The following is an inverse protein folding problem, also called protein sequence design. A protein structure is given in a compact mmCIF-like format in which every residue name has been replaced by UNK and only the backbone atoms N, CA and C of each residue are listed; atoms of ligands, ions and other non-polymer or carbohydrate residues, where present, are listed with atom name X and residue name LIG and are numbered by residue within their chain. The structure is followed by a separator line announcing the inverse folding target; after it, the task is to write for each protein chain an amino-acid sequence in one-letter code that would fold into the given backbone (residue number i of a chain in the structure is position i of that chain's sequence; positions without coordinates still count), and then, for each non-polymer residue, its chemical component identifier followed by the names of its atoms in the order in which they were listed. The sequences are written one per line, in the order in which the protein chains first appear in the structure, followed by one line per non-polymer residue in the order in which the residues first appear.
data_IF_319024103238
#
_entry.id   IF_319024103238
#
_cell.length_a   1.000
_cell.length_b   1.000
_cell.length_c   1.000
_cell.angle_alpha   90.00
_cell.angle_beta   90.00
_cell.angle_gamma   90.00
#
_symmetry.space_group_name_H-M   'P 1'
#
loop_
_entity.id
_entity.type
_entity.pdbx_description
1 polymer ?
#
# COMPACT_ATOMS: atom_id res chain seq x y z
N UNK A 1 9.62 6.78 13.10
CA UNK A 1 10.24 7.51 11.87
C UNK A 1 10.41 6.28 10.89
N UNK A 2 10.07 6.22 9.63
CA UNK A 2 10.62 5.63 8.60
C UNK A 2 11.77 6.07 8.09
N UNK A 3 12.78 4.88 8.45
CA UNK A 3 14.21 5.32 8.04
C UNK A 3 13.95 5.11 6.55
N UNK A 4 14.58 6.72 5.94
CA UNK A 4 14.92 6.14 4.48
C UNK A 4 15.86 4.98 3.87
N UNK A 5 15.42 4.25 3.11
CA UNK A 5 16.41 3.17 2.62
C UNK A 5 17.56 3.76 1.44
N UNK A 6 18.25 3.71 1.39
CA UNK A 6 19.30 4.30 0.42
C UNK A 6 19.12 4.27 -1.13
N UNK A 7 19.06 4.84 -1.53
CA UNK A 7 17.98 5.47 -2.99
C UNK A 7 16.37 5.67 -3.16
N UNK A 8 15.76 5.39 -2.19
CA UNK A 8 14.72 6.02 -1.87
C UNK A 8 14.75 7.43 -0.70
N UNK A 9 13.70 8.08 -1.69
CA UNK A 9 12.85 9.70 -0.73
C UNK A 9 11.76 9.22 -0.10
N UNK A 10 11.89 9.51 1.21
CA UNK A 10 11.12 9.89 2.27
C UNK A 10 10.85 11.43 2.61
N UNK A 11 9.70 11.32 2.63
CA UNK A 11 9.38 12.73 3.53
C UNK A 11 7.70 12.98 3.92
N UNK A 12 8.17 13.58 5.58
CA UNK A 12 6.90 13.56 5.94
C UNK A 12 6.05 14.90 5.90
N UNK A 13 4.88 14.56 5.59
CA UNK A 13 3.82 15.00 5.47
C UNK A 13 3.27 16.37 6.51
N UNK A 14 3.83 17.26 7.05
CA UNK A 14 3.51 18.25 8.14
C UNK A 14 3.05 19.67 7.34
N UNK A 15 1.79 19.95 6.98
CA UNK A 15 1.52 21.47 6.79
C UNK A 15 2.41 21.54 5.61
N UNK A 16 2.85 21.16 4.53
CA UNK A 16 3.28 21.51 3.64
C UNK A 16 3.16 21.08 2.36
N UNK A 17 2.48 21.91 1.50
CA UNK A 17 1.62 21.73 0.18
C UNK A 17 2.58 21.75 -1.16
N UNK A 18 3.89 22.02 -1.00
CA UNK A 18 4.69 22.18 -2.29
C UNK A 18 6.20 21.16 -1.90
N UNK A 19 6.51 20.32 -2.59
CA UNK A 19 7.78 19.98 -2.51
C UNK A 19 8.84 20.03 -3.68
N UNK A 20 9.69 20.06 -4.04
CA UNK A 20 10.55 20.19 -5.44
C UNK A 20 11.81 19.51 -5.20
N UNK A 21 11.89 18.36 -5.76
CA UNK A 21 13.31 17.18 -6.13
C UNK A 21 13.87 17.37 -7.43
N UNK A 22 15.36 17.22 -7.45
CA UNK A 22 15.84 17.11 -8.17
C UNK A 22 16.29 15.61 -8.48
N UNK A 23 15.61 15.11 -9.97
CA UNK A 23 15.56 13.38 -9.83
C UNK A 23 17.00 12.59 -10.59
N UNK A 24 17.71 13.50 -10.59
CA UNK A 24 19.66 13.13 -11.07
C UNK A 24 20.05 12.45 -10.32
N UNK A 25 19.62 11.30 -9.63
CA UNK A 25 20.19 10.16 -8.62
C UNK A 25 18.51 9.08 -8.37
N UNK A 26 18.09 9.31 -8.75
CA UNK A 26 16.56 8.14 -8.89
C UNK A 26 16.61 7.67 -10.48
N UNK A 27 16.27 8.57 -11.49
CA UNK A 27 15.92 7.88 -12.70
C UNK A 27 16.77 6.89 -13.85
N UNK A 28 17.89 6.46 -12.93
CA UNK A 28 18.73 5.32 -13.68
C UNK A 28 17.94 4.21 -13.41
N UNK A 29 17.51 3.24 -14.68
CA UNK A 29 16.60 2.04 -14.38
C UNK A 29 15.96 1.25 -13.44
N UNK A 30 14.89 0.71 -13.97
CA UNK A 30 13.66 -0.10 -13.20
C UNK A 30 12.49 0.95 -12.49
N UNK A 31 11.42 -0.13 -12.18
CA UNK A 31 10.09 0.94 -12.06
C UNK A 31 9.81 1.79 -11.05
N UNK A 32 9.73 3.13 -11.04
CA UNK A 32 9.41 3.85 -9.79
C UNK A 32 8.28 3.68 -9.48
N UNK A 33 8.06 3.73 -8.17
CA UNK A 33 6.87 3.31 -7.36
C UNK A 33 6.28 4.34 -6.52
N UNK A 34 5.35 5.21 -6.25
CA UNK A 34 4.89 5.86 -5.72
C UNK A 34 3.93 5.36 -4.03
N UNK A 35 4.48 5.89 -2.95
CA UNK A 35 3.91 5.08 -1.75
C UNK A 35 3.26 6.33 -0.72
N UNK A 36 2.38 6.39 0.03
CA UNK A 36 2.30 7.01 1.29
C UNK A 36 1.98 5.93 2.25
N UNK A 37 3.14 6.68 3.38
CA UNK A 37 3.15 5.56 4.49
C UNK A 37 2.13 6.45 5.63
N UNK A 38 1.75 5.76 6.94
CA UNK A 38 1.44 5.97 7.86
C UNK A 38 2.06 5.34 8.83
N UNK A 39 2.79 6.29 10.02
CA UNK A 39 3.43 6.62 11.59
C UNK A 39 2.14 5.84 12.65
N UNK A 40 2.17 4.98 13.48
CA UNK A 40 1.85 4.66 14.33
C UNK A 40 0.07 4.59 14.56
N UNK A 41 -0.17 4.13 13.01
CA UNK A 41 -1.98 3.54 12.53
C UNK A 41 -2.00 1.96 12.68
N UNK A 42 -2.79 1.61 13.86
CA UNK A 42 -2.38 -0.10 13.90
C UNK A 42 -3.70 -0.81 13.32
N UNK A 43 -3.51 -1.04 12.04
CA UNK A 43 -4.24 -1.65 11.33
C UNK A 43 -4.51 -2.98 11.60
N UNK A 44 -3.21 -3.65 11.96
CA UNK A 44 -3.67 -5.03 12.88
C UNK A 44 -4.44 -5.35 13.86
N UNK A 45 -4.97 -4.49 14.16
CA UNK A 45 -5.71 -4.40 15.99
C UNK A 45 -7.10 -5.23 15.64
N UNK A 46 -6.83 -6.39 15.48
CA UNK A 46 -7.93 -7.47 15.87
C UNK A 46 -9.37 -6.89 15.35
N UNK A 47 -9.91 -6.47 16.37
CA UNK A 47 -10.63 -5.70 16.28
C UNK A 47 -11.29 -5.26 14.72
N UNK A 48 -10.35 -3.87 14.50
CA UNK A 48 -9.93 -3.33 13.30
C UNK A 48 -10.21 -4.13 12.26
N UNK A 49 -9.40 -5.01 11.82
CA UNK A 49 -8.87 -6.32 10.78
C UNK A 49 -10.38 -7.04 10.69
N UNK A 50 -10.97 -7.07 11.49
CA UNK A 50 -12.48 -8.05 11.65
C UNK A 50 -13.42 -7.29 11.33
N UNK A 51 -13.58 -5.57 11.27
CA UNK A 51 -14.64 -4.70 11.40
C UNK A 51 -14.18 -4.84 9.73
N UNK A 52 -14.97 -5.67 8.82
CA UNK A 52 -14.82 -5.40 7.18
C UNK A 52 -16.08 -6.64 7.17
N UNK A 53 -16.74 -6.27 6.00
CA UNK A 53 -17.24 -7.66 5.17
C UNK A 53 -17.16 -8.11 3.79
N UNK A 54 -16.74 -9.09 3.71
CA UNK A 54 -16.09 -9.44 2.02
C UNK A 54 -17.12 -10.27 1.37
N UNK A 55 -18.08 -10.55 1.54
CA UNK A 55 -19.41 -10.34 1.30
C UNK A 55 -20.09 -9.54 0.33
N UNK A 56 -19.91 -8.47 1.16
CA UNK A 56 -20.48 -7.12 0.74
C UNK A 56 -19.39 -6.38 -0.36
N UNK A 57 -17.60 -6.47 -0.36
CA UNK A 57 -16.99 -6.20 -1.24
C UNK A 57 -17.32 -6.75 -2.36
N UNK A 58 -17.60 -8.04 -2.31
CA UNK A 58 -18.02 -8.79 -3.93
C UNK A 58 -19.45 -8.10 -4.37
N UNK A 59 -20.29 -7.54 -3.91
CA UNK A 59 -21.36 -6.69 -4.04
C UNK A 59 -22.62 -7.40 -3.29
N UNK A 60 -22.44 -8.07 -2.79
CA UNK A 60 -23.73 -8.26 -1.65
C UNK A 60 -24.14 -7.15 -0.46
N UNK A 61 -24.93 -6.19 -0.99
CA UNK A 61 -24.61 -5.21 -0.22
C UNK A 61 -25.54 -4.95 1.55
N UNK A 62 -26.27 -6.51 1.46
CA UNK A 62 -27.06 -6.53 2.51
C UNK A 62 -26.35 -7.25 3.64
N UNK A 63 -25.05 -7.78 3.43
CA UNK A 63 -24.17 -8.43 4.17
C UNK A 63 -23.37 -7.94 5.03
N UNK A 64 -23.20 -7.45 6.33
CA UNK A 64 -23.28 -6.38 6.99
C UNK A 64 -22.45 -6.99 8.65
N UNK A 65 -22.91 -8.50 8.58
CA UNK A 65 -22.87 -8.80 9.88
C UNK A 65 -21.46 -8.47 10.71
N UNK A 66 -20.43 -8.96 10.21
CA UNK A 66 -18.96 -8.48 10.85
C UNK A 66 -18.33 -7.07 11.16
N UNK A 67 -19.53 -6.03 10.11
CA UNK A 67 -18.69 -4.61 10.72
C UNK A 67 -19.00 -3.93 11.82
N UNK A 68 -19.77 -4.56 12.77
CA UNK A 68 -20.34 -3.67 14.09
C UNK A 68 -19.03 -3.11 14.76
N UNK A 69 -19.48 -1.68 14.96
CA UNK A 69 -21.47 -0.65 14.94
C UNK A 69 -21.22 -0.62 13.90
N UNK A 70 -20.06 -0.30 12.48
CA UNK A 70 -20.25 0.29 11.42
C UNK A 70 -21.05 -0.58 10.19
N UNK A 71 -22.32 -1.12 10.98
CA UNK A 71 -22.37 -1.89 9.67
C UNK A 71 -24.01 -1.53 9.10
N UNK A 72 -25.08 -0.77 10.03
CA UNK A 72 -25.65 -0.13 9.96
C UNK A 72 -26.23 1.38 10.60
N UNK A 73 -26.46 2.29 9.75
CA UNK A 73 -27.07 3.58 10.50
C UNK A 73 -28.06 3.74 11.71
N UNK A 74 -27.50 4.11 12.36
CA UNK A 74 -28.47 4.04 13.92
C UNK A 74 -30.09 4.51 13.13
N UNK A 75 -31.19 4.07 13.98
CA UNK A 75 -32.39 4.38 13.60
C UNK A 75 -32.85 5.02 12.45
N UNK A 76 -32.29 4.04 11.13
CA UNK A 76 -32.66 3.62 10.23
C UNK A 76 -32.37 2.17 9.39
N UNK A 77 -33.06 1.71 8.62
CA UNK A 77 -33.06 0.58 7.67
C UNK A 77 -31.43 0.47 6.44
N UNK A 78 -30.89 1.82 6.78
CA UNK A 78 -29.52 1.83 5.87
C UNK A 78 -28.74 1.10 6.39
N UNK A 79 -28.40 0.26 5.74
CA UNK A 79 -26.71 -0.41 5.52
C UNK A 79 -25.50 0.61 5.16
N UNK A 80 -24.31 0.75 5.68
CA UNK A 80 -22.85 1.58 5.68
C UNK A 80 -22.67 0.89 4.19
N UNK A 81 -22.20 1.32 3.53
CA UNK A 81 -21.33 0.49 2.41
C UNK A 81 -20.24 1.68 1.80
N UNK A 82 -19.20 1.16 1.92
CA UNK A 82 -18.60 -0.31 2.71
C UNK A 82 -18.69 -0.07 4.25
N UNK A 83 -19.21 -0.79 4.55
CA UNK A 83 -19.30 -1.23 6.10
C UNK A 83 -17.82 -1.41 7.20
N UNK A 84 -17.96 -1.04 8.39
CA UNK A 84 -16.59 -1.46 8.83
C UNK A 84 -15.95 -0.28 8.78
N UNK A 85 -14.73 -0.17 9.99
CA UNK A 85 -13.82 0.22 10.65
C UNK A 85 -12.51 0.28 9.63
N UNK A 86 -12.42 -0.26 8.94
CA UNK A 86 -11.44 -0.79 7.69
C UNK A 86 -11.68 0.55 6.74
N UNK A 87 -13.08 0.14 6.32
CA UNK A 87 -13.35 0.82 5.20
C UNK A 87 -13.77 2.81 5.70
N UNK A 88 -13.99 2.98 6.60
CA UNK A 88 -14.20 3.95 7.17
C UNK A 88 -13.35 5.09 7.39
N UNK A 89 -12.57 4.03 8.08
CA UNK A 89 -10.59 5.22 7.91
C UNK A 89 -10.03 4.90 6.43
N UNK A 90 -10.40 4.72 5.29
CA UNK A 90 -10.13 5.06 4.19
C UNK A 90 -8.92 6.15 4.11
N UNK A 91 -7.54 5.73 3.42
CA UNK A 91 -7.06 7.08 3.00
C UNK A 91 -7.11 7.77 2.26
N UNK A 92 -6.99 9.53 2.01
CA UNK A 92 -8.27 10.51 1.39
C UNK A 92 -7.40 11.65 0.81
N UNK A 93 -5.99 11.33 1.43
CA UNK A 93 -5.21 12.69 0.67
C UNK A 93 -4.54 12.33 -0.84
N UNK A 94 -4.96 13.43 -1.91
CA UNK A 94 -5.01 13.07 -3.28
C UNK A 94 -3.37 13.78 -3.20
N UNK A 95 -2.56 12.77 -3.78
CA UNK A 95 -1.18 13.65 -4.26
C UNK A 95 -1.09 13.63 -5.95
N UNK A 96 -1.06 15.34 -6.61
CA UNK A 96 -0.19 15.69 -7.73
C UNK A 96 1.02 15.61 -7.76
N UNK A 97 1.59 14.77 -9.19
CA UNK A 97 3.20 15.05 -8.90
C UNK A 97 3.52 16.07 -10.75
N UNK A 98 4.16 16.96 -10.48
CA UNK A 98 4.11 17.96 -12.01
C UNK A 98 5.69 18.28 -12.14
N UNK A 99 5.57 17.71 -13.59
CA UNK A 99 7.22 17.80 -14.08
C UNK A 99 7.00 19.47 -14.21
N UNK A 100 8.45 20.21 -13.42
CA UNK A 100 8.81 21.49 -13.99
C UNK A 100 9.68 21.04 -15.26
N UNK A 101 8.60 21.62 -16.85
CA UNK A 101 9.74 21.97 -18.23
C UNK A 101 11.03 22.62 -17.69
N UNK A 102 12.08 22.77 -18.90
CA UNK A 102 13.19 23.38 -18.73
C UNK A 102 12.62 25.07 -19.54
N UNK A 103 11.17 25.18 -19.75
CA UNK A 103 10.71 26.19 -20.40
C UNK A 103 9.58 26.82 -19.75
N UNK A 104 9.37 26.32 -18.01
CA UNK A 104 8.44 26.98 -17.26
C UNK A 104 7.25 26.48 -17.79
N UNK A 105 7.19 25.60 -18.10
CA UNK A 105 5.10 24.63 -18.07
C UNK A 105 5.47 24.07 -17.26
N UNK A 106 4.30 23.15 -16.46
CA UNK A 106 3.99 22.46 -15.70
C UNK A 106 3.22 21.38 -16.21
N UNK A 107 3.84 19.92 -16.60
CA UNK A 107 3.25 19.13 -16.83
C UNK A 107 2.77 17.80 -15.84
N UNK A 108 1.59 17.35 -15.97
CA UNK A 108 0.90 16.46 -15.40
C UNK A 108 2.44 15.09 -15.37
N UNK A 109 2.62 14.18 -14.05
CA UNK A 109 3.60 13.28 -14.42
C UNK A 109 2.93 12.05 -14.46
N UNK A 110 2.97 11.43 -15.91
CA UNK A 110 1.53 10.47 -15.92
C UNK A 110 2.08 9.37 -15.27
N UNK A 111 0.86 8.48 -14.48
CA UNK A 111 1.15 7.37 -13.49
C UNK A 111 0.01 6.01 -14.15
N UNK A 112 0.65 5.00 -14.02
CA UNK A 112 -0.28 3.79 -14.41
C UNK A 112 -1.10 3.20 -12.98
N UNK A 113 -1.81 1.88 -13.01
CA UNK A 113 -2.64 1.42 -11.81
C UNK A 113 -2.50 0.30 -12.17
N UNK A 114 -2.20 -0.67 -13.76
CA UNK A 114 -2.63 -1.49 -14.55
C UNK A 114 -1.52 -2.49 -13.85
N UNK A 115 -0.47 -2.60 -12.68
CA UNK A 115 0.10 -3.94 -12.53
C UNK A 115 0.11 -3.80 -10.70
N UNK A 116 -0.91 -2.81 -10.09
CA UNK A 116 -0.33 -2.14 -8.73
C UNK A 116 -1.63 -3.45 -7.61
N UNK A 117 -2.20 -4.21 -8.76
CA UNK A 117 -3.38 -5.20 -7.71
C UNK A 117 -3.18 -6.27 -9.24
N UNK A 118 -2.84 -7.58 -8.73
CA UNK A 118 -3.31 -8.45 -9.59
C UNK A 118 -4.65 -8.77 -9.98
N UNK A 119 -4.69 -9.00 -11.48
CA UNK A 119 -6.53 -9.29 -11.67
C UNK A 119 -7.15 -10.42 -11.66
N UNK A 120 -7.05 -11.47 -10.37
CA UNK A 120 -7.55 -12.32 -10.30
C UNK A 120 -8.05 -12.13 -8.56
N UNK A 121 -7.23 -10.97 -8.03
CA UNK A 121 -7.38 -10.45 -6.84
C UNK A 121 -8.59 -9.80 -6.94
N UNK A 122 -8.26 -8.60 -7.89
CA UNK A 122 -9.63 -7.69 -8.51
C UNK A 122 -10.93 -8.26 -8.51
N UNK A 123 -11.04 -9.52 -9.42
CA UNK A 123 -12.51 -10.24 -10.18
C UNK A 123 -12.80 -10.72 -8.87
N UNK A 124 -11.91 -11.51 -7.89
CA UNK A 124 -12.54 -12.53 -7.08
C UNK A 124 -12.56 -11.87 -5.44
N UNK A 125 -12.19 -10.70 -4.84
CA UNK A 125 -12.64 -10.08 -3.86
C UNK A 125 -13.34 -9.13 -3.70
N UNK A 126 -13.37 -7.78 -5.15
CA UNK A 126 -13.64 -7.14 -5.39
C UNK A 126 -15.01 -6.57 -6.79
N UNK A 127 -16.15 -6.44 -6.45
CA UNK A 127 -17.19 -6.42 -7.25
C UNK A 127 -18.00 -5.55 -6.88
N UNK A 128 -18.11 -4.59 -7.96
CA UNK A 128 -19.59 -3.55 -8.18
C UNK A 128 -20.91 -4.50 -8.25
N UNK A 129 -21.88 -3.72 -7.28
CA UNK A 129 -23.40 -4.58 -7.35
C UNK A 129 -23.48 -4.53 -8.76
N UNK A 130 -23.93 -5.17 -9.44
CA UNK A 130 -24.67 -4.91 -10.97
C UNK A 130 -26.02 -4.30 -10.82
N UNK A 131 -25.85 -3.06 -11.24
CA UNK A 131 -27.25 -2.44 -11.86
C UNK A 131 -28.16 -3.32 -12.33
N UNK A 132 -29.11 -3.04 -12.62
CA UNK A 132 -30.77 -3.35 -13.27
C UNK A 132 -30.46 -2.86 -14.64
N UNK A 133 -31.14 -3.42 -15.80
CA UNK A 133 -30.91 -2.64 -16.63
C UNK A 133 -31.44 -1.28 -17.18
N UNK A 134 -30.68 -0.55 -17.78
CA UNK A 134 -30.81 1.34 -17.49
C UNK A 134 -30.55 1.54 -16.36
N UNK A 135 -30.18 1.18 -15.33
CA UNK A 135 -29.93 1.69 -13.97
C UNK A 135 -27.83 2.35 -13.93
N UNK A 136 -28.05 3.26 -12.94
CA UNK A 136 -26.37 4.01 -12.63
C UNK A 136 -25.97 3.10 -11.77
N UNK A 137 -24.69 2.88 -12.01
CA UNK A 137 -23.73 2.43 -10.77
C UNK A 137 -24.27 2.86 -9.11
N UNK A 138 -24.92 3.95 -8.96
CA UNK A 138 -25.23 4.97 -7.82
C UNK A 138 -26.72 4.22 -7.26
N UNK A 139 -27.69 3.90 -8.68
CA UNK A 139 -29.13 3.64 -8.52
C UNK A 139 -29.09 1.51 -7.70
N UNK A 140 -27.67 1.29 -8.18
CA UNK A 140 -27.26 -0.23 -7.38
C UNK A 140 -26.82 -0.10 -5.60
N UNK A 141 -26.76 1.01 -5.50
CA UNK A 141 -26.24 1.73 -4.23
C UNK A 141 -27.25 2.36 -3.77
N UNK A 142 -28.82 2.53 -4.21
CA UNK A 142 -30.00 3.23 -3.14
C UNK A 142 -30.19 2.97 -1.80
N UNK A 143 -30.22 1.83 -1.30
CA UNK A 143 -30.23 1.29 0.31
C UNK A 143 -29.20 1.34 0.81
N UNK A 144 -27.79 2.05 0.81
CA UNK A 144 -26.76 2.69 1.03
C UNK A 144 -26.53 4.04 1.40
N UNK A 145 -25.84 3.79 2.70
CA UNK A 145 -24.92 5.02 2.95
C UNK A 145 -23.47 5.01 3.00
N UNK A 146 -22.94 6.06 2.88
CA UNK A 146 -21.36 6.05 2.81
C UNK A 146 -21.03 5.87 4.90
N UNK A 147 -19.85 5.80 4.75
CA UNK A 147 -19.27 5.66 5.99
C UNK A 147 -19.33 7.28 6.49
N UNK A 148 -19.45 7.23 8.13
CA UNK A 148 -19.11 8.69 8.46
C UNK A 148 -18.45 9.16 7.77
N UNK A 149 -16.89 9.24 8.00
CA UNK A 149 -15.81 9.77 7.44
C UNK A 149 -15.38 10.11 5.97
N UNK A 150 -15.96 9.43 5.45
CA UNK A 150 -16.36 9.55 3.82
C UNK A 150 -17.21 10.85 3.12
N UNK A 151 -15.88 11.82 2.63
CA UNK A 151 -17.07 13.09 1.72
C UNK A 151 -17.96 12.58 0.38
N UNK A 152 -17.48 11.74 -0.28
CA UNK A 152 -18.15 11.18 -1.14
C UNK A 152 -18.94 9.45 -1.21
N UNK A 153 -19.71 9.18 -1.79
CA UNK A 153 -20.46 7.92 -1.76
C UNK A 153 -19.55 6.88 -2.82
N UNK A 154 -19.65 5.95 -2.47
CA UNK A 154 -19.13 4.44 -2.82
C UNK A 154 -18.73 4.83 -4.41
N UNK A 155 -20.07 4.78 -5.13
CA UNK A 155 -20.47 4.80 -6.25
C UNK A 155 -19.69 6.02 -6.69
N UNK A 156 -19.43 6.58 -6.13
CA UNK A 156 -18.50 8.04 -7.10
C UNK A 156 -17.05 7.99 -6.72
N UNK A 157 -16.98 7.16 -5.79
CA UNK A 157 -15.16 6.92 -5.67
C UNK A 157 -14.67 6.13 -7.02
N UNK A 158 -13.89 7.64 -7.35
CA UNK A 158 -13.08 6.72 -8.99
C UNK A 158 -13.40 7.40 -10.08
N UNK A 159 -14.50 7.89 -9.86
CA UNK A 159 -15.64 8.18 -10.98
C UNK A 159 -14.45 9.31 -11.63
N UNK A 160 -14.77 9.60 -13.11
CA UNK A 160 -13.85 10.82 -13.75
C UNK A 160 -12.36 10.97 -13.71
N UNK A 161 -12.13 9.76 -12.99
CA UNK A 161 -10.46 9.58 -12.73
C UNK A 161 -10.10 8.26 -13.82
N UNK A 162 -9.31 8.35 -14.82
CA UNK A 162 -9.19 7.13 -16.05
C UNK A 162 -8.28 6.28 -15.08
N UNK A 163 -8.49 5.23 -15.36
CA UNK A 163 -7.63 3.77 -14.87
C UNK A 163 -7.38 3.40 -13.26
N UNK A 164 -8.27 4.57 -12.67
CA UNK A 164 -8.13 3.92 -11.49
C UNK A 164 -9.44 3.05 -10.87
N UNK A 165 -10.76 2.56 -12.24
CA UNK A 165 -11.99 1.91 -11.22
C UNK A 165 -12.63 2.92 -10.55
N UNK A 166 -13.71 2.32 -10.53
CA UNK A 166 -15.20 3.05 -9.87
C UNK A 166 -15.66 2.07 -8.76
N UNK A 167 -15.97 2.86 -7.69
CA UNK A 167 -16.78 1.56 -6.55
C UNK A 167 -15.65 1.11 -5.62
N UNK A 168 -16.54 -0.28 -5.81
CA UNK A 168 -15.57 -1.30 -5.25
C UNK A 168 -14.24 -1.77 -5.89
N UNK A 169 -14.15 -1.67 -7.34
CA UNK A 169 -13.43 -2.07 -8.14
C UNK A 169 -12.19 -0.84 -7.91
N UNK A 170 -12.38 0.66 -7.60
CA UNK A 170 -11.00 1.24 -7.25
C UNK A 170 -10.09 0.84 -7.03
N UNK A 171 -9.21 0.87 -7.55
CA UNK A 171 -7.72 0.61 -7.14
C UNK A 171 -7.26 1.05 -5.93
N UNK A 172 -7.37 2.20 -5.28
CA UNK A 172 -6.92 2.97 -3.75
C UNK A 172 -7.60 2.34 -2.78
N UNK A 173 -8.88 1.99 -3.25
CA UNK A 173 -10.05 1.57 -2.41
C UNK A 173 -9.25 0.23 -1.75
N UNK A 174 -9.17 -1.12 -3.23
CA UNK A 174 -8.33 -1.98 -3.20
C UNK A 174 -7.35 -2.19 -1.88
N UNK A 175 -6.55 -1.32 -2.18
CA UNK A 175 -5.04 -1.23 -1.62
C UNK A 175 -5.04 -0.69 -0.25
N UNK A 176 -6.42 0.06 -0.04
CA UNK A 176 -6.66 0.40 1.24
C UNK A 176 -7.14 -1.04 2.32
N UNK A 177 -8.38 -1.56 1.50
CA UNK A 177 -8.43 -2.71 2.30
C UNK A 177 -8.04 -4.15 2.66
N UNK A 178 -6.66 -3.95 1.97
CA UNK A 178 -5.74 -4.75 2.45
C UNK A 178 -4.89 -3.98 3.53
N UNK A 179 -5.54 -4.81 4.39
CA UNK A 179 -5.11 -4.50 5.78
C UNK A 179 -3.15 -4.48 6.09
N UNK A 180 -2.41 -3.64 6.70
CA UNK A 180 -1.07 -4.27 7.13
C UNK A 180 -0.57 -4.60 8.67
N UNK A 181 -0.06 -5.58 8.29
CA UNK A 181 0.59 -6.74 9.58
C UNK A 181 1.31 -5.74 10.47
N UNK A 182 1.46 -4.45 10.52
CA UNK A 182 2.78 -3.45 11.42
C UNK A 182 2.09 -2.17 11.19
N UNK A 183 2.12 -1.40 12.52
CA UNK A 183 1.29 -0.02 12.59
C UNK A 183 2.20 0.85 12.38
N UNK A 184 3.13 0.82 11.43
CA UNK A 184 4.08 1.76 10.58
C UNK A 184 4.24 0.80 8.94
N UNK A 185 3.51 1.23 8.61
CA UNK A 185 3.19 1.10 7.01
C UNK A 185 3.18 1.85 5.85
N UNK A 186 3.44 1.41 4.54
CA UNK A 186 3.26 1.83 3.59
C UNK A 186 2.48 1.42 2.45
N UNK A 187 1.86 2.42 1.33
CA UNK A 187 1.08 1.51 0.64
C UNK A 187 0.73 1.88 -0.42
N UNK A 188 0.87 1.38 -1.89
CA UNK A 188 1.30 1.75 -3.13
C UNK A 188 0.27 2.51 -3.58
N UNK A 189 0.79 3.69 -3.90
CA UNK A 189 -0.64 5.01 -4.54
C UNK A 189 -0.27 4.78 -6.05
N UNK A 190 0.98 4.60 -6.95
CA UNK A 190 0.82 5.26 -8.42
C UNK A 190 2.15 4.77 -8.76
N UNK A 191 2.51 4.04 -9.66
CA UNK A 191 3.50 3.43 -10.58
C UNK A 191 3.83 4.80 -11.76
N UNK A 192 5.38 5.08 -11.53
CA UNK A 192 5.45 6.29 -12.71
C UNK A 192 5.20 5.11 -14.50
N UNK A 193 4.51 6.24 -15.11
CA UNK A 193 4.77 5.77 -16.52
C UNK A 193 5.54 6.13 -17.18
N UNK A 194 6.71 5.53 -17.92
CA UNK A 194 7.95 5.38 -18.12
C UNK A 194 7.39 6.06 -19.73
N UNK A 195 6.71 5.07 -20.70
CA UNK A 195 6.02 5.91 -21.97
C UNK A 195 5.80 7.19 -22.20
N UNK A 196 5.62 7.64 -21.34
CA UNK A 196 4.86 8.95 -21.49
C UNK A 196 5.87 10.15 -20.16
N UNK A 197 6.93 9.84 -19.83
CA UNK A 197 7.68 10.84 -18.85
C UNK A 197 8.77 11.82 -19.69
N UNK A 198 8.73 12.86 -19.88
CA UNK A 198 9.79 13.46 -20.16
C UNK A 198 9.19 15.28 -18.93
N UNK A 199 10.81 15.40 -18.17
CA UNK A 199 10.83 15.95 -17.26
C UNK A 199 11.48 15.93 -16.40
N UNK A 200 12.16 16.64 -15.70
CA UNK A 200 13.49 16.79 -14.89
C UNK A 200 13.67 17.41 -13.77
N UNK A 201 12.24 17.77 -13.17
CA UNK A 201 11.68 17.92 -11.94
C UNK A 201 10.44 17.86 -11.86
N UNK A 202 9.85 17.09 -9.88
CA UNK A 202 8.63 16.84 -9.87
C UNK A 202 8.63 17.77 -8.52
N UNK A 203 7.12 18.27 -8.74
CA UNK A 203 6.42 19.01 -7.98
C UNK A 203 5.53 18.42 -7.44
N UNK A 204 5.56 17.87 -5.80
CA UNK A 204 4.32 17.24 -5.59
C UNK A 204 3.37 18.56 -4.51
N UNK A 205 2.17 18.33 -5.12
CA UNK A 205 1.34 18.87 -4.53
C UNK A 205 0.04 18.17 -3.61
N UNK A 206 0.40 18.19 -2.17
CA UNK A 206 -0.53 17.50 -1.17
C UNK A 206 -1.68 18.22 -1.17
N UNK A 207 -2.76 17.62 -1.27
CA UNK A 207 -4.22 18.41 -0.59
C UNK A 207 -4.65 17.61 1.05
N UNK A 208 -3.82 17.76 1.80
CA UNK A 208 -4.20 17.20 3.38
C UNK A 208 -5.66 16.95 3.87
N UNK A 209 -6.15 16.02 3.83
CA UNK A 209 -7.55 15.42 4.39
C UNK A 209 -6.75 15.53 6.08
N UNK A 210 -8.36 16.55 6.98
CA UNK A 210 -8.36 16.28 8.12
C UNK A 210 -8.05 15.09 8.92
N UNK A 211 -7.07 13.92 9.16
CA UNK A 211 -6.68 12.72 9.57
C UNK A 211 -5.98 12.96 11.14
N UNK A 212 -7.33 12.99 12.58
CA UNK A 212 -6.24 12.86 13.40
C UNK A 212 -6.13 12.15 13.97
N UNK A 213 -4.04 11.56 14.24
CA UNK A 213 -3.67 10.50 14.60
C UNK A 213 -3.43 9.38 14.34
N UNK A 214 -2.20 9.95 12.87
CA UNK A 214 -1.14 9.08 12.56
C UNK A 214 -0.34 10.01 12.06
N UNK A 215 0.90 10.10 11.67
CA UNK A 215 2.01 11.16 11.03
C UNK A 215 1.55 10.26 9.70
N UNK A 216 1.37 11.09 8.57
CA UNK A 216 1.73 10.69 7.18
C UNK A 216 3.19 11.16 6.59
N UNK A 217 3.42 10.25 5.55
CA UNK A 217 4.69 10.73 4.46
C UNK A 217 4.35 10.02 3.37
N UNK A 218 4.97 10.62 2.86
CA UNK A 218 5.09 10.82 1.40
C UNK A 218 6.40 9.74 0.73
N UNK A 219 6.47 8.39 -0.05
CA UNK A 219 7.21 7.67 -0.13
C UNK A 219 8.03 7.28 -2.00
N UNK A 220 8.84 7.84 -2.25
CA UNK A 220 9.41 7.42 -3.93
C UNK A 220 10.61 6.86 -3.50
N UNK A 221 9.94 5.38 -4.23
CA UNK A 221 11.58 4.48 -4.33
C UNK A 221 11.35 3.77 -5.61
N UNK A 222 12.47 2.78 -6.03
CA UNK A 222 12.95 2.07 -6.84
C UNK A 222 12.52 0.45 -6.42
N UNK A 223 11.83 0.48 -6.74
CA UNK A 223 12.11 -1.83 -6.69
C UNK A 223 12.71 -2.83 -7.71
N UNK A 224 13.98 -3.11 -6.84
CA UNK A 224 14.50 -4.38 -7.29
C UNK A 224 13.19 -5.99 -7.65
N UNK A 225 13.78 -6.81 -8.26
CA UNK A 225 12.90 -7.91 -8.26
C UNK A 225 13.05 -8.39 -6.99
N UNK A 226 13.82 -8.35 -5.98
CA UNK A 226 13.72 -8.46 -4.83
C UNK A 226 12.79 -8.06 -3.67
N UNK A 227 12.49 -6.87 -4.34
CA UNK A 227 11.77 -5.46 -3.69
C UNK A 227 12.14 -4.29 -3.30
N UNK A 228 11.55 -3.57 -2.31
CA UNK A 228 12.51 -2.33 -1.90
C UNK A 228 13.85 -3.02 -1.24
N UNK A 229 14.72 -2.05 -0.84
CA UNK A 229 15.93 -2.54 -0.25
C UNK A 229 16.18 -2.68 0.76
N UNK A 230 15.92 -3.80 1.54
CA UNK A 230 16.23 -4.00 3.07
C UNK A 230 17.52 -4.90 3.05
N UNK A 231 18.78 -4.21 4.21
CA UNK A 231 20.16 -5.05 4.59
C UNK A 231 19.95 -5.89 5.40
N UNK A 232 18.76 -6.14 6.07
CA UNK A 232 18.69 -7.30 7.12
C UNK A 232 18.34 -8.71 6.17
N UNK A 233 17.90 -8.78 5.27
CA UNK A 233 18.05 -10.48 5.13
C UNK A 233 19.29 -10.72 4.77
N UNK A 234 20.00 -9.58 3.96
CA UNK A 234 21.59 -10.00 3.47
C UNK A 234 22.26 -10.24 4.99
N UNK A 235 22.11 -8.96 5.58
CA UNK A 235 22.95 -9.40 7.42
C UNK A 235 22.56 -10.67 7.72
N UNK A 236 20.96 -11.15 7.88
CA UNK A 236 20.82 -12.40 8.78
C UNK A 236 21.31 -13.66 7.40
N UNK A 237 21.50 -13.59 6.55
CA UNK A 237 21.85 -14.81 6.06
C UNK A 237 23.93 -14.66 6.01
N UNK A 238 24.41 -13.82 6.11
CA UNK A 238 25.73 -13.48 6.67
C UNK A 238 25.95 -14.33 7.91
N UNK A 239 25.19 -14.39 8.90
CA UNK A 239 24.94 -14.32 10.08
C UNK A 239 25.08 -15.90 10.66
N UNK A 240 24.38 -16.24 9.82
CA UNK A 240 23.95 -17.76 10.06
C UNK A 240 24.37 -18.72 9.22
N UNK A 241 25.17 -17.97 8.08
CA UNK A 241 26.23 -18.25 7.36
C UNK A 241 28.01 -18.75 8.05
N UNK A 242 27.87 -17.61 8.69
CA UNK A 242 28.94 -17.43 9.86
C UNK A 242 29.18 -18.99 10.57
N UNK A 243 27.86 -18.72 11.57
CA UNK A 243 27.51 -19.70 12.41
C UNK A 243 27.65 -20.89 12.00
N UNK A 244 26.75 -21.65 10.90
CA UNK A 244 27.02 -23.09 10.04
C UNK A 244 28.72 -23.17 9.80
N UNK A 245 29.61 -21.76 9.06
CA UNK A 245 31.00 -22.37 9.16
C UNK A 245 31.67 -23.12 10.61
N UNK A 246 31.39 -21.66 11.70
CA UNK A 246 32.03 -22.35 12.72
C UNK A 246 31.80 -23.80 13.39
N UNK A 247 30.58 -24.09 12.96
CA UNK A 247 30.05 -25.36 13.50
C UNK A 247 30.37 -25.92 13.07
N UNK A 248 30.69 -25.97 11.63
CA UNK A 248 31.22 -27.29 10.31
C UNK A 248 32.92 -27.18 11.13
N UNK A 249 33.81 -26.06 11.25
CA UNK A 249 35.04 -26.41 11.91
C UNK A 249 35.05 -27.10 13.04
N UNK A 250 34.29 -26.49 14.28
CA UNK A 250 34.75 -27.18 15.29
C UNK A 250 33.88 -28.99 15.08
N UNK A 251 33.35 -29.39 14.51
CA UNK A 251 33.35 -30.69 14.14
C UNK A 251 34.73 -31.52 13.36
N UNK A 252 34.78 -30.62 12.31
CA UNK A 252 35.96 -31.58 11.96
C UNK A 252 37.26 -31.10 12.78
N UNK A 253 37.67 -30.43 13.62
CA UNK A 253 38.79 -30.29 14.60
C UNK A 253 37.97 -31.32 15.48
N UNK A 254 36.54 -32.11 16.07
CA UNK A 254 36.63 -32.67 16.81
C UNK A 254 37.38 -33.90 16.39
N UNK A 255 36.27 -34.31 14.97
CA UNK A 255 36.23 -35.48 14.07
C UNK A 255 38.30 -35.88 13.91
N UNK A 256 39.25 -34.59 13.70
CA UNK A 256 40.74 -35.07 13.51
C UNK A 256 41.05 -35.33 14.76
N UNK A 257 40.93 -34.84 16.13
CA UNK A 257 41.08 -35.50 17.28
C UNK A 257 40.72 -36.42 17.66
N UNK A 258 39.45 -36.85 17.37
CA UNK A 258 38.66 -38.86 17.62
C UNK A 258 40.23 -39.37 17.05
N UNK A 259 40.44 -39.09 15.34
CA UNK A 259 41.19 -39.64 14.72
C UNK A 259 42.49 -39.93 14.87
N UNK A 260 42.75 -38.85 15.18
CA UNK A 260 44.50 -38.89 16.34
C UNK A 260 44.42 -39.83 17.41
N UNK A 261 43.64 -39.69 18.36
CA UNK A 261 43.86 -40.85 19.39
C UNK A 261 43.58 -42.22 18.95
N UNK A 262 43.00 -42.60 18.06
CA UNK A 262 42.30 -43.59 17.37
C UNK A 262 44.09 -44.35 16.86
N UNK A 263 44.51 -43.74 16.39
CA UNK A 263 46.18 -43.82 15.70
C UNK A 263 47.41 -44.37 16.78
N UNK A 264 46.46 -43.31 18.07
CA UNK A 264 47.76 -43.17 18.94
C UNK A 264 47.85 -44.83 20.24
N UNK A 265 46.19 -45.09 19.91
CA UNK A 265 46.26 -46.41 21.04
C UNK A 265 47.11 -47.71 20.15
N UNK A 266 47.20 -47.28 18.47
CA UNK A 266 47.34 -48.32 17.82
C UNK A 266 49.33 -48.56 17.64
N UNK A 267 49.69 -47.45 18.28
CA UNK A 267 51.41 -47.40 18.14
C UNK A 267 51.64 -47.40 20.09
#
# INVERSE_FOLDING_TARGET
MFRPEEGSLSQKLVNKQFFEFAPTTILSKGDIKFYYGLHQFYQNNRLYVNSRNDLQLIGNLDEVSDCKPLDQVPDTNLTYAPCGFVANSMFNDTFQLLYHGAQGGSEEVPFTTRTMIPDLVKKRKFRNPKPVENETLCDAFVNTVRPPWWQKDICRLGANIPGVGVGFENVDFMIWMQTAALPNFRKLYRILDRDRSHGNTCVFVDYPATWKGAEKSFIITRESWIGPRKDFLVIAYIAVGVFLLLVSILFVVIHIRQRMLERRSES
#
